data_IF_707191988786
#
_entry.id   IF_707191988786
#
_cell.length_a   1.000
_cell.length_b   1.000
_cell.length_c   1.000
_cell.angle_alpha   90.00
_cell.angle_beta   90.00
_cell.angle_gamma   90.00
#
_symmetry.space_group_name_H-M   'P 1'
#
loop_
_entity.id
_entity.type
_entity.pdbx_description
1 polymer ?
#
# COMPACT_ATOMS: atom_id res chain seq x y z
N UNK A 1 8.97 -20.91 -25.70
CA UNK A 1 8.89 -19.23 -25.66
C UNK A 1 7.59 -19.08 -24.47
N UNK A 2 8.85 -18.50 -23.36
CA UNK A 2 7.88 -17.72 -22.35
C UNK A 2 7.80 -16.24 -21.71
N UNK A 3 6.66 -16.09 -21.17
CA UNK A 3 6.29 -14.20 -21.01
C UNK A 3 7.14 -14.06 -19.64
N UNK A 4 7.27 -12.84 -19.39
CA UNK A 4 7.45 -12.16 -18.13
C UNK A 4 6.74 -10.87 -18.12
N UNK A 5 6.37 -10.42 -17.40
CA UNK A 5 5.44 -8.93 -16.23
C UNK A 5 6.23 -8.07 -15.58
N UNK A 6 6.58 -7.32 -16.13
CA UNK A 6 7.54 -6.22 -15.49
C UNK A 6 7.04 -4.84 -15.22
N UNK A 7 6.83 -4.25 -14.30
CA UNK A 7 6.71 -2.90 -13.77
C UNK A 7 7.30 -2.21 -14.72
N UNK A 8 6.96 -1.14 -15.35
CA UNK A 8 7.87 -0.30 -16.24
C UNK A 8 8.09 1.10 -15.15
N UNK A 9 7.54 1.29 -13.95
CA UNK A 9 7.83 2.32 -13.58
C UNK A 9 9.17 1.95 -12.52
N UNK A 10 9.56 0.79 -12.51
CA UNK A 10 10.84 0.04 -11.58
C UNK A 10 12.11 0.80 -11.66
N UNK A 11 12.78 0.93 -11.05
CA UNK A 11 14.09 0.81 -11.33
C UNK A 11 15.14 0.46 -12.01
N UNK A 12 14.43 -0.82 -11.93
CA UNK A 12 15.25 -1.68 -12.46
C UNK A 12 14.81 -2.70 -13.33
N UNK A 13 13.85 -1.58 -14.11
CA UNK A 13 13.09 -2.57 -15.56
C UNK A 13 14.01 -2.01 -16.49
N UNK A 14 14.82 -1.39 -16.80
CA UNK A 14 15.50 -1.74 -18.22
C UNK A 14 16.47 -3.01 -17.71
N UNK A 15 17.31 -2.96 -16.70
CA UNK A 15 17.69 -4.41 -16.29
C UNK A 15 17.47 -5.50 -16.60
N UNK A 16 15.79 -5.59 -15.87
CA UNK A 16 15.12 -6.77 -16.03
C UNK A 16 14.73 -7.43 -17.25
N UNK A 17 14.26 -6.03 -18.20
CA UNK A 17 14.37 -6.03 -19.94
C UNK A 17 15.40 -6.74 -20.79
N UNK A 18 16.60 -6.19 -20.25
CA UNK A 18 17.23 -6.67 -20.99
C UNK A 18 18.11 -8.47 -20.45
N UNK A 19 17.56 -8.49 -19.00
CA UNK A 19 17.99 -10.15 -18.82
C UNK A 19 17.03 -10.74 -19.61
N UNK A 20 15.17 -10.36 -19.52
CA UNK A 20 14.56 -10.91 -20.50
C UNK A 20 14.51 -11.07 -21.66
N UNK A 21 14.99 -10.37 -22.54
CA UNK A 21 15.58 -10.35 -23.91
C UNK A 21 16.61 -11.40 -24.09
N UNK A 22 17.82 -11.51 -23.02
CA UNK A 22 18.86 -12.57 -23.35
C UNK A 22 18.13 -13.71 -23.65
N UNK A 23 17.25 -14.32 -22.55
CA UNK A 23 16.42 -15.26 -22.12
C UNK A 23 15.83 -15.58 -23.48
N UNK A 24 15.02 -14.98 -24.46
CA UNK A 24 13.81 -14.67 -25.67
C UNK A 24 12.84 -15.06 -24.75
N UNK A 25 12.68 -14.15 -23.72
CA UNK A 25 11.21 -14.17 -22.91
C UNK A 25 10.47 -12.91 -23.34
N UNK A 26 9.28 -12.82 -23.91
CA UNK A 26 8.31 -11.58 -24.34
C UNK A 26 8.02 -11.05 -23.12
N UNK A 27 8.07 -9.42 -23.04
CA UNK A 27 8.14 -8.96 -21.96
C UNK A 27 6.79 -8.41 -22.20
N UNK A 28 5.81 -7.77 -21.37
CA UNK A 28 4.71 -7.52 -21.13
C UNK A 28 4.80 -6.59 -19.88
N UNK A 29 5.08 -5.45 -20.33
CA UNK A 29 5.14 -3.56 -19.33
C UNK A 29 3.95 -3.37 -18.24
N UNK A 30 4.08 -3.44 -17.58
CA UNK A 30 2.67 -2.43 -16.47
C UNK A 30 2.90 -1.12 -16.40
N UNK A 31 2.51 -0.08 -15.62
CA UNK A 31 2.46 1.22 -15.41
C UNK A 31 1.80 2.12 -14.62
N UNK A 32 1.65 3.04 -13.79
CA UNK A 32 1.23 4.34 -13.45
C UNK A 32 1.58 5.47 -14.08
N UNK A 33 3.39 5.58 -14.53
CA UNK A 33 4.27 6.90 -14.73
C UNK A 33 3.99 6.13 -16.44
N UNK A 34 4.64 5.23 -16.36
CA UNK A 34 5.46 5.11 -17.88
C UNK A 34 3.82 5.10 -19.30
N UNK A 35 4.86 6.15 -19.83
CA UNK A 35 2.95 6.03 -21.05
C UNK A 35 3.71 5.16 -21.95
N UNK A 36 4.55 4.27 -22.05
CA UNK A 36 5.08 3.32 -23.02
C UNK A 36 4.60 2.58 -22.93
N UNK A 37 4.03 1.90 -21.38
CA UNK A 37 4.27 0.54 -20.74
C UNK A 37 2.79 -0.08 -21.72
N UNK A 38 2.38 -1.26 -21.92
CA UNK A 38 1.60 -1.70 -22.57
C UNK A 38 0.14 -2.32 -22.07
N UNK A 39 0.50 -2.20 -20.63
CA UNK A 39 -0.99 -1.88 -19.59
C UNK A 39 -0.62 -0.91 -19.01
N UNK A 40 -1.11 0.21 -18.70
CA UNK A 40 -1.52 1.70 -18.53
C UNK A 40 -2.48 2.44 -18.34
N UNK A 41 -2.41 3.08 -16.83
CA UNK A 41 -3.49 3.67 -16.07
C UNK A 41 -3.18 4.80 -17.44
N UNK A 42 -4.51 5.60 -17.36
CA UNK A 42 -5.06 6.76 -18.30
C UNK A 42 -5.16 8.05 -17.33
N UNK A 43 -6.42 7.33 -16.28
CA UNK A 43 -6.60 8.43 -15.22
C UNK A 43 -7.86 7.49 -14.04
N UNK A 44 -7.50 8.09 -13.24
CA UNK A 44 -8.79 7.88 -12.25
C UNK A 44 -9.65 8.95 -11.90
N UNK A 45 -11.58 7.98 -11.83
CA UNK A 45 -11.94 9.02 -11.62
C UNK A 45 -13.05 8.73 -10.42
N UNK A 46 -13.09 9.47 -8.98
CA UNK A 46 -14.25 9.09 -8.71
C UNK A 46 -15.44 8.70 -8.36
N UNK A 47 -16.39 7.94 -8.63
CA UNK A 47 -17.65 7.89 -8.71
C UNK A 47 -18.51 7.33 -7.40
N UNK A 48 -19.25 8.08 -6.61
CA UNK A 48 -19.80 7.96 -5.67
C UNK A 48 -18.84 7.26 -4.65
N UNK A 49 -19.22 6.04 -4.10
CA UNK A 49 -18.39 4.87 -3.44
C UNK A 49 -17.85 4.43 -4.02
N UNK A 50 -17.40 4.01 -4.94
CA UNK A 50 -16.16 3.52 -6.20
C UNK A 50 -15.32 4.28 -6.68
N UNK A 51 -14.21 4.41 -7.37
CA UNK A 51 -13.09 4.50 -8.53
C UNK A 51 -13.45 3.90 -10.03
N UNK A 52 -13.50 4.89 -10.75
CA UNK A 52 -13.25 4.42 -12.69
C UNK A 52 -11.57 4.66 -12.16
N UNK A 53 -11.03 3.06 -12.90
CA UNK A 53 -9.73 3.13 -13.12
C UNK A 53 -10.02 3.02 -14.88
N UNK A 54 -9.81 4.04 -15.67
CA UNK A 54 -9.05 4.54 -16.96
C UNK A 54 -7.89 3.58 -17.18
N UNK A 55 -7.78 2.48 -18.03
CA UNK A 55 -6.31 1.92 -18.39
C UNK A 55 -6.32 1.39 -19.73
N UNK A 56 -5.28 1.48 -20.58
CA UNK A 56 -4.73 1.75 -22.06
C UNK A 56 -3.81 0.11 -21.86
N UNK A 57 -4.71 -0.94 -22.46
CA UNK A 57 -4.42 -2.00 -22.57
C UNK A 57 -3.79 -2.98 -24.12
N UNK A 58 -2.89 -2.99 -24.75
CA UNK A 58 -2.60 -3.51 -25.68
C UNK A 58 -2.68 -2.77 -26.82
N UNK A 59 -2.69 -1.16 -26.60
CA UNK A 59 -3.26 -0.05 -27.64
C UNK A 59 -4.68 0.13 -27.28
N UNK A 60 -5.75 -0.81 -26.62
CA UNK A 60 -6.98 -0.57 -26.59
C UNK A 60 -7.26 -0.07 -25.09
N UNK A 61 -8.43 1.10 -25.38
CA UNK A 61 -8.93 1.56 -24.05
C UNK A 61 -10.15 0.77 -23.62
N UNK A 62 -10.07 0.71 -21.96
CA UNK A 62 -10.92 0.08 -21.58
C UNK A 62 -11.04 0.62 -19.96
N UNK A 63 -12.26 0.66 -19.30
CA UNK A 63 -12.47 0.58 -18.00
C UNK A 63 -12.84 -0.42 -17.04
N UNK A 64 -12.45 0.11 -15.26
CA UNK A 64 -13.10 -0.97 -14.12
C UNK A 64 -13.11 -0.29 -13.47
N UNK A 65 -13.56 -0.91 -12.04
CA UNK A 65 -14.30 -0.20 -11.10
C UNK A 65 -13.64 -0.84 -10.22
N UNK A 66 -13.16 -0.17 -9.22
CA UNK A 66 -12.25 -0.51 -8.04
C UNK A 66 -12.77 0.12 -6.52
N UNK A 67 -12.79 -0.55 -5.76
CA UNK A 67 -13.69 0.08 -3.88
C UNK A 67 -12.35 1.36 -3.23
N UNK A 68 -10.96 0.82 -3.86
CA UNK A 68 -9.86 1.87 -3.60
C UNK A 68 -9.38 2.41 -4.51
N UNK A 69 -8.45 3.73 -4.51
CA UNK A 69 -7.66 4.02 -5.53
C UNK A 69 -6.02 3.89 -4.86
N UNK A 70 -5.69 3.50 -3.89
CA UNK A 70 -4.77 3.07 -3.34
C UNK A 70 -4.00 2.73 -4.20
N UNK A 71 -2.11 3.36 -4.54
CA UNK A 71 -1.26 2.92 -5.56
C UNK A 71 -0.94 1.42 -5.68
N UNK A 72 -0.73 1.02 -4.27
CA UNK A 72 -0.51 -0.64 -4.65
C UNK A 72 -1.65 -1.19 -5.20
N UNK A 73 -3.11 -1.00 -5.10
CA UNK A 73 -4.00 -1.77 -5.51
C UNK A 73 -4.02 -1.38 -6.72
N UNK A 74 -3.85 -0.58 -7.50
CA UNK A 74 -3.21 0.09 -9.11
C UNK A 74 -3.04 -0.91 -9.87
N UNK A 75 -1.44 -0.64 -9.12
CA UNK A 75 -0.55 -1.49 -9.53
C UNK A 75 -0.37 -3.21 -9.85
N UNK A 76 -1.41 -3.36 -8.74
CA UNK A 76 -1.69 -4.87 -8.31
C UNK A 76 -2.74 -5.06 -9.93
N UNK A 77 -3.91 -4.37 -10.08
CA UNK A 77 -4.70 -4.71 -10.89
C UNK A 77 -4.09 -4.43 -12.70
N UNK A 78 -3.21 -3.40 -12.75
CA UNK A 78 -2.20 -3.47 -13.97
C UNK A 78 -1.42 -4.66 -14.18
N UNK A 79 -1.00 -5.06 -13.12
CA UNK A 79 -0.17 -6.54 -12.96
C UNK A 79 -1.05 -7.35 -13.55
N UNK A 80 -2.21 -7.83 -13.01
CA UNK A 80 -3.10 -8.65 -13.31
C UNK A 80 -3.72 -8.69 -14.32
N UNK A 81 -4.10 -7.30 -15.11
CA UNK A 81 -4.85 -6.77 -16.45
C UNK A 81 -3.31 -7.76 -17.26
N UNK A 82 -1.89 -7.13 -17.16
CA UNK A 82 -1.49 -7.29 -17.72
C UNK A 82 -1.17 -8.91 -18.24
N UNK A 83 -0.97 -9.93 -17.28
CA UNK A 83 -0.83 -11.53 -17.40
C UNK A 83 -2.23 -11.48 -17.69
N UNK A 84 -3.34 -11.30 -17.49
CA UNK A 84 -4.74 -12.04 -18.01
C UNK A 84 -4.36 -11.76 -19.60
N UNK A 85 -3.62 -10.57 -20.46
CA UNK A 85 -3.86 -9.90 -21.73
C UNK A 85 -2.74 -10.90 -22.60
N UNK A 86 -2.32 -11.99 -21.97
CA UNK A 86 -1.14 -12.95 -22.73
C UNK A 86 -2.20 -13.73 -23.18
N UNK A 87 -3.28 -13.80 -22.16
CA UNK A 87 -4.43 -15.40 -22.49
C UNK A 87 -5.54 -15.14 -23.11
N UNK A 88 -6.14 -13.76 -22.92
CA UNK A 88 -7.59 -13.50 -22.96
C UNK A 88 -7.81 -11.55 -23.68
N UNK A 89 -8.21 -11.76 -24.55
CA UNK A 89 -8.69 -10.35 -24.91
C UNK A 89 -9.40 -9.75 -23.69
N UNK A 90 -8.72 -8.74 -23.18
CA UNK A 90 -9.49 -7.74 -22.21
C UNK A 90 -10.88 -7.28 -22.44
N UNK A 91 -11.24 -7.29 -23.14
CA UNK A 91 -12.50 -6.62 -23.74
C UNK A 91 -13.60 -7.35 -23.26
N UNK A 92 -13.21 -8.91 -23.07
CA UNK A 92 -14.11 -9.55 -22.64
C UNK A 92 -14.56 -9.58 -20.92
N UNK A 93 -13.59 -8.77 -20.28
CA UNK A 93 -13.83 -8.57 -18.53
C UNK A 93 -14.64 -8.18 -18.20
N UNK A 94 -15.54 -8.64 -17.20
CA UNK A 94 -16.66 -7.45 -17.03
C UNK A 94 -15.87 -6.37 -16.00
N UNK A 95 -15.95 -5.18 -16.15
CA UNK A 95 -15.90 -3.64 -15.32
C UNK A 95 -15.78 -4.05 -13.99
N UNK A 96 -16.77 -4.65 -13.05
CA UNK A 96 -16.55 -4.90 -12.04
C UNK A 96 -15.78 -5.87 -11.60
N UNK A 97 -14.73 -6.13 -12.26
CA UNK A 97 -14.17 -8.10 -11.77
C UNK A 97 -13.18 -7.09 -10.37
N UNK A 98 -12.47 -6.11 -10.78
CA UNK A 98 -11.94 -5.80 -9.36
C UNK A 98 -12.48 -4.97 -8.16
N UNK A 99 -14.01 -4.99 -7.89
CA UNK A 99 -14.36 -4.37 -7.07
C UNK A 99 -14.68 -4.77 -5.80
N UNK A 100 -14.80 -6.52 -6.07
CA UNK A 100 -14.91 -7.23 -4.93
C UNK A 100 -13.38 -8.10 -4.48
N UNK A 101 -12.50 -7.51 -4.96
CA UNK A 101 -11.65 -8.61 -4.58
C UNK A 101 -10.83 -7.99 -3.39
N UNK A 102 -10.88 -8.96 -2.31
CA UNK A 102 -10.65 -8.94 -1.12
C UNK A 102 -9.42 -8.66 -0.32
N UNK A 103 -8.58 -7.63 -0.21
CA UNK A 103 -7.54 -7.55 0.25
C UNK A 103 -7.09 -8.86 1.18
N UNK A 104 -6.34 -9.51 1.25
CA UNK A 104 -5.93 -10.38 2.29
C UNK A 104 -5.90 -9.63 3.26
N UNK A 105 -6.33 -10.56 4.63
CA UNK A 105 -6.07 -10.16 6.13
C UNK A 105 -4.52 -9.49 6.66
N UNK A 106 -4.04 -8.48 7.14
CA UNK A 106 -3.04 -7.95 7.48
C UNK A 106 -2.58 -7.19 5.87
N UNK A 107 -2.97 -6.98 5.14
CA UNK A 107 -2.63 -6.09 3.86
C UNK A 107 -3.16 -4.69 3.73
N UNK A 108 -3.65 -3.99 4.34
CA UNK A 108 -4.57 -2.70 4.67
C UNK A 108 -5.97 -3.28 4.49
N UNK A 109 -6.57 -4.53 4.73
CA UNK A 109 -8.18 -4.76 4.92
C UNK A 109 -8.68 -3.83 6.13
N UNK A 110 -9.48 -3.34 5.97
CA UNK A 110 -10.47 -2.40 6.69
C UNK A 110 -11.31 -3.17 7.58
N UNK A 111 -11.45 -3.11 8.88
CA UNK A 111 -12.42 -3.78 9.69
C UNK A 111 -13.13 -2.43 10.64
N UNK A 112 -14.17 -2.12 10.75
CA UNK A 112 -14.80 -1.55 11.86
C UNK A 112 -14.95 -2.70 13.02
N UNK A 113 -14.20 -1.66 14.27
CA UNK A 113 -14.30 -2.22 15.27
C UNK A 113 -15.39 -1.09 16.41
N UNK A 114 -15.85 -2.01 17.92
CA UNK A 114 -16.35 -1.18 18.40
C UNK A 114 -15.83 -1.38 19.91
N UNK A 115 -15.14 -0.15 20.20
CA UNK A 115 -14.54 -0.42 21.46
C UNK A 115 -15.43 1.30 22.40
N UNK A 116 -15.41 0.81 23.80
CA UNK A 116 -16.03 1.56 24.49
C UNK A 116 -17.49 2.30 24.25
N UNK A 117 -18.19 2.07 23.38
CA UNK A 117 -19.20 2.17 22.31
C UNK A 117 -19.11 3.33 21.23
N UNK A 118 -17.63 3.44 20.89
CA UNK A 118 -16.64 4.08 19.85
C UNK A 118 -16.38 3.41 18.76
N UNK A 119 -16.78 3.62 17.32
CA UNK A 119 -17.03 3.13 16.44
C UNK A 119 -15.31 3.49 15.83
N UNK A 120 -14.75 2.54 15.64
CA UNK A 120 -13.20 2.72 15.13
C UNK A 120 -13.15 2.19 13.68
N UNK A 121 -12.01 2.64 12.72
CA UNK A 121 -11.97 2.26 11.37
C UNK A 121 -10.37 1.49 11.77
N UNK A 122 -10.24 0.20 11.85
CA UNK A 122 -9.15 -0.35 12.21
C UNK A 122 -8.60 -0.80 10.52
N UNK A 123 -7.54 -0.12 10.18
CA UNK A 123 -6.38 -0.73 8.70
C UNK A 123 -5.41 -1.45 9.00
N UNK A 124 -5.59 -2.88 8.76
CA UNK A 124 -4.29 -4.16 9.12
C UNK A 124 -3.46 -3.55 8.19
N UNK A 125 -2.15 -3.70 8.26
CA UNK A 125 -0.85 -3.99 7.63
C UNK A 125 0.01 -4.68 8.18
N UNK A 126 -0.38 -5.32 8.91
CA UNK A 126 0.48 -6.04 9.89
C UNK A 126 0.99 -7.48 9.31
N UNK A 127 0.57 -7.89 8.36
CA UNK A 127 1.39 -9.27 7.65
C UNK A 127 2.71 -9.38 7.80
N UNK A 128 3.36 -8.77 7.29
CA UNK A 128 4.55 -8.08 6.80
C UNK A 128 5.23 -6.88 6.50
N UNK A 129 5.86 -6.17 6.99
CA UNK A 129 6.49 -4.59 6.66
C UNK A 129 7.88 -4.84 6.21
N UNK A 130 8.28 -3.95 5.00
CA UNK A 130 9.47 -3.56 4.74
C UNK A 130 9.43 -1.79 4.40
N UNK A 131 10.65 -1.09 4.28
CA UNK A 131 10.58 0.06 4.39
C UNK A 131 9.90 0.62 3.28
N UNK A 132 9.88 -0.15 2.33
CA UNK A 132 9.04 0.91 1.04
C UNK A 132 7.36 0.28 1.30
N UNK A 133 6.92 -0.86 1.34
CA UNK A 133 5.45 -1.07 1.95
C UNK A 133 5.02 -0.17 3.36
N UNK A 134 6.05 -0.04 4.22
CA UNK A 134 5.40 0.72 5.57
C UNK A 134 5.13 2.09 4.91
N UNK A 135 6.59 2.58 4.59
CA UNK A 135 6.47 4.19 3.74
C UNK A 135 5.33 4.56 2.89
N UNK A 136 4.94 3.49 1.84
CA UNK A 136 3.64 3.46 1.26
C UNK A 136 1.99 3.35 2.07
N UNK A 137 1.73 2.27 3.06
CA UNK A 137 1.03 2.45 4.10
C UNK A 137 0.96 3.85 4.84
N UNK A 138 1.98 4.18 5.13
CA UNK A 138 2.34 5.60 5.67
C UNK A 138 0.96 6.52 5.25
N UNK A 139 1.96 7.10 3.97
CA UNK A 139 1.58 8.20 3.42
C UNK A 139 -0.24 7.53 2.96
N UNK A 140 -0.35 6.14 2.42
CA UNK A 140 -2.17 6.06 2.33
C UNK A 140 -2.44 6.35 2.76
N UNK A 141 -2.21 5.75 4.81
CA UNK A 141 -3.17 6.63 5.42
C UNK A 141 -3.17 7.69 5.51
N UNK A 142 -2.20 8.80 5.35
CA UNK A 142 -2.10 10.23 5.38
C UNK A 142 -3.30 10.75 4.48
N UNK A 143 -3.58 9.66 3.21
CA UNK A 143 -4.53 10.68 2.29
C UNK A 143 -5.79 10.32 3.22
N UNK A 144 -6.16 9.38 3.64
CA UNK A 144 -7.28 9.48 4.21
C UNK A 144 -8.03 10.31 4.77
N UNK A 145 -9.28 11.29 4.17
CA UNK A 145 -10.12 12.29 4.62
C UNK A 145 -10.26 12.29 6.33
N UNK A 146 -10.00 12.43 7.26
CA UNK A 146 -10.86 12.54 8.32
C UNK A 146 -10.70 13.70 9.27
N UNK A 147 -11.38 14.48 8.45
CA UNK A 147 -12.07 16.15 9.28
C UNK A 147 -12.73 15.92 10.57
N UNK A 148 -13.01 15.15 10.75
CA UNK A 148 -13.92 14.53 12.00
C UNK A 148 -12.91 13.43 12.74
N UNK A 149 -11.95 13.13 13.07
CA UNK A 149 -11.56 11.39 13.37
C UNK A 149 -10.34 11.54 13.51
N UNK A 150 -9.66 11.51 14.73
CA UNK A 150 -7.76 10.98 15.07
C UNK A 150 -7.49 9.96 14.11
N UNK A 151 -6.29 10.63 13.74
CA UNK A 151 -5.43 9.21 13.12
C UNK A 151 -4.26 8.94 14.22
N UNK A 152 -4.55 7.36 14.56
CA UNK A 152 -3.47 6.78 15.39
C UNK A 152 -2.44 5.92 14.20
N UNK A 153 -1.64 5.79 14.83
CA UNK A 153 -0.62 4.84 13.96
C UNK A 153 0.15 3.78 15.65
N UNK A 154 -0.13 2.61 14.96
CA UNK A 154 0.76 1.86 15.85
C UNK A 154 1.57 0.79 14.75
N UNK A 155 3.16 0.83 15.28
CA UNK A 155 4.02 0.35 14.80
C UNK A 155 4.92 -0.89 15.42
N UNK A 156 5.60 -1.76 14.54
CA UNK A 156 5.80 -3.21 15.14
C UNK A 156 7.59 -2.57 14.19
N UNK A 157 8.38 -3.59 14.50
CA UNK A 157 9.47 -3.79 14.37
C UNK A 157 9.24 -4.17 13.10
N UNK A 158 10.30 -3.59 11.77
CA UNK A 158 10.30 -4.50 10.92
C UNK A 158 11.60 -5.41 10.93
N UNK A 159 11.47 -6.72 10.10
CA UNK A 159 12.24 -7.72 10.39
C UNK A 159 13.05 -8.16 9.36
N UNK A 160 14.34 -9.01 9.59
CA UNK A 160 15.15 -9.33 8.24
C UNK A 160 16.04 -8.04 7.00
N UNK A 161 16.31 -6.92 8.26
CA UNK A 161 16.74 -5.77 7.88
C UNK A 161 18.03 -5.60 7.73
N UNK A 162 18.55 -6.91 8.28
CA UNK A 162 20.17 -6.76 8.80
C UNK A 162 20.82 -5.74 9.43
N UNK A 163 22.03 -5.60 8.85
CA UNK A 163 22.96 -4.27 9.51
C UNK A 163 21.96 -2.85 9.36
N UNK A 164 21.69 -2.95 8.17
CA UNK A 164 20.95 -1.56 8.00
C UNK A 164 19.59 -1.33 8.82
N UNK A 165 19.26 -2.27 9.81
CA UNK A 165 17.91 -1.97 10.78
C UNK A 165 17.59 -0.86 11.27
N UNK A 166 18.66 0.03 12.23
CA UNK A 166 18.86 1.18 13.03
C UNK A 166 18.43 1.88 11.86
N UNK A 167 19.17 2.26 10.63
CA UNK A 167 19.34 3.42 9.64
C UNK A 167 17.68 3.05 8.67
N UNK A 168 17.42 1.72 8.24
CA UNK A 168 16.00 1.92 7.91
C UNK A 168 15.05 2.30 8.54
N UNK A 169 15.06 1.61 10.14
CA UNK A 169 13.36 2.31 10.91
C UNK A 169 13.75 3.70 11.39
N UNK A 170 14.73 4.23 11.69
CA UNK A 170 15.05 5.96 11.30
C UNK A 170 14.67 6.63 10.16
N UNK A 171 14.49 6.23 8.55
CA UNK A 171 13.98 7.05 7.81
C UNK A 171 12.71 7.13 7.56
N UNK A 172 11.98 6.31 8.52
CA UNK A 172 10.51 6.13 8.68
C UNK A 172 10.10 7.58 8.94
N UNK A 173 10.51 7.85 10.60
CA UNK A 173 10.37 9.05 11.03
C UNK A 173 10.04 10.68 10.33
N UNK A 174 10.92 10.86 9.69
CA UNK A 174 10.45 12.25 8.72
C UNK A 174 9.25 12.01 7.35
N UNK A 175 8.63 10.57 7.27
CA UNK A 175 7.22 10.57 6.41
C UNK A 175 5.90 11.20 7.45
N UNK A 176 6.41 10.45 8.54
CA UNK A 176 5.30 10.43 9.40
C UNK A 176 5.60 11.79 10.12
N UNK A 177 6.37 12.43 9.98
CA UNK A 177 6.43 13.81 10.82
C UNK A 177 5.61 14.99 9.31
N UNK A 178 5.60 14.53 8.46
CA UNK A 178 4.62 15.16 7.45
C UNK A 178 3.37 14.34 7.12
N UNK A 179 2.64 14.11 7.74
CA UNK A 179 1.28 13.50 7.59
C UNK A 179 0.93 13.83 8.24
N UNK A 180 -0.98 14.17 8.84
CA UNK A 180 -1.72 14.29 9.26
C UNK A 180 -1.92 13.32 10.69
N UNK A 181 -1.16 12.59 10.69
CA UNK A 181 -1.09 11.09 11.93
C UNK A 181 -1.04 11.87 13.39
N UNK A 182 -2.33 12.02 14.01
CA UNK A 182 -2.26 12.21 15.71
C UNK A 182 -1.07 12.27 16.38
N UNK A 183 -1.37 10.65 16.85
CA UNK A 183 -0.17 9.92 17.58
C UNK A 183 -0.10 8.85 16.75
N UNK A 184 1.37 8.27 17.54
CA UNK A 184 2.51 7.63 17.02
C UNK A 184 2.21 6.51 18.68
N UNK A 185 2.34 5.00 18.39
CA UNK A 185 2.49 3.92 19.04
C UNK A 185 3.53 3.09 18.52
N UNK A 186 4.40 2.70 19.33
CA UNK A 186 5.20 1.72 19.12
C UNK A 186 5.22 0.31 19.34
N UNK A 187 5.77 -0.71 19.53
CA UNK A 187 5.96 -1.86 20.33
C UNK A 187 7.21 -2.38 19.23
N UNK A 188 8.26 -2.76 20.33
CA UNK A 188 9.68 -3.21 19.76
C UNK A 188 10.75 -2.33 19.94
N UNK A 189 11.86 -2.94 19.85
CA UNK A 189 13.31 -2.25 20.28
C UNK A 189 13.94 -1.31 18.99
N UNK A 190 13.71 -2.10 18.19
CA UNK A 190 13.85 -1.40 16.32
C UNK A 190 13.06 -0.32 16.37
N UNK A 191 11.79 -0.58 16.18
CA UNK A 191 11.32 0.84 16.01
C UNK A 191 11.44 1.74 16.94
N UNK A 192 11.24 1.52 17.99
CA UNK A 192 11.94 2.53 18.99
C UNK A 192 12.75 3.44 18.53
N UNK A 193 13.66 3.70 17.03
CA UNK A 193 14.61 4.79 16.95
C UNK A 193 14.05 5.38 16.06
N UNK A 194 12.57 5.18 15.65
CA UNK A 194 11.77 5.95 14.87
C UNK A 194 10.99 6.40 15.84
N UNK A 195 10.78 6.42 16.55
CA UNK A 195 10.03 6.90 17.81
C UNK A 195 10.88 7.71 18.11
N UNK A 196 12.08 8.00 18.57
CA UNK A 196 12.67 8.90 18.74
C UNK A 196 13.04 10.28 17.94
N UNK A 197 12.96 10.03 17.18
CA UNK A 197 13.14 11.15 15.72
C UNK A 197 11.22 11.67 15.43
N UNK A 198 10.80 11.41 15.75
CA UNK A 198 9.30 11.53 15.83
C UNK A 198 9.22 13.26 16.67
N UNK A 199 8.29 14.19 15.58
CA UNK A 199 8.18 15.51 16.57
C UNK A 199 7.53 14.95 17.91
N UNK A 200 7.78 15.90 19.19
CA UNK A 200 7.34 15.76 19.87
C UNK A 200 5.58 15.79 20.16
N UNK A 201 4.78 16.64 19.34
CA UNK A 201 3.32 16.42 19.32
C UNK A 201 2.82 14.99 18.67
N UNK A 202 3.86 14.43 18.18
CA UNK A 202 3.12 12.89 17.53
C UNK A 202 3.87 11.70 18.10
N UNK A 203 4.77 12.43 19.41
CA UNK A 203 4.47 10.98 19.91
C UNK A 203 3.57 10.56 21.02
N UNK A 204 3.31 9.06 20.99
CA UNK A 204 2.45 8.68 21.59
C UNK A 204 3.30 8.20 22.95
N UNK A 205 3.31 6.66 22.88
CA UNK A 205 3.79 5.85 24.11
C UNK A 205 4.45 4.37 23.14
N UNK A 206 5.59 4.30 23.98
CA UNK A 206 6.52 2.78 23.65
C UNK A 206 5.57 1.83 24.41
N UNK A 207 5.43 0.47 24.05
CA UNK A 207 4.93 -0.16 24.41
C UNK A 207 5.75 -1.38 24.46
N UNK A 208 5.86 -2.24 25.98
CA UNK A 208 6.53 -2.89 26.04
C UNK A 208 6.03 -4.39 25.74
N UNK A 209 4.46 -4.93 26.57
CA UNK A 209 3.90 -5.65 26.27
C UNK A 209 2.61 -5.89 25.68
N UNK A 210 2.15 -6.72 25.11
CA UNK A 210 1.12 -6.93 24.20
C UNK A 210 -0.19 -6.49 25.22
N UNK A 211 -0.64 -6.54 26.42
CA UNK A 211 -1.56 -6.38 27.62
C UNK A 211 -1.46 -4.97 27.41
N UNK A 212 -0.60 -4.32 27.67
CA UNK A 212 -0.54 -2.92 27.77
C UNK A 212 -1.22 -2.06 26.45
N UNK A 213 -0.95 -2.68 25.24
CA UNK A 213 -1.72 -2.05 24.07
C UNK A 213 -3.29 -2.10 24.32
N UNK A 214 -3.66 -3.57 24.76
CA UNK A 214 -5.27 -3.78 24.83
C UNK A 214 -5.63 -3.01 25.93
N UNK A 215 -4.96 -2.50 27.10
CA UNK A 215 -5.07 -1.63 28.18
C UNK A 215 -5.70 -0.27 27.65
N UNK A 216 -4.60 0.04 26.79
CA UNK A 216 -4.82 1.38 26.22
C UNK A 216 -5.73 1.57 25.39
N UNK A 217 -5.82 0.50 24.66
CA UNK A 217 -7.18 0.68 23.52
C UNK A 217 -8.44 0.82 24.68
N UNK A 218 -8.50 -0.04 25.03
CA UNK A 218 -9.50 0.24 26.08
C UNK A 218 -10.10 1.18 26.96
N UNK A 219 -9.10 1.83 27.65
CA UNK A 219 -9.23 3.10 28.65
C UNK A 219 -8.93 4.24 28.27
N UNK A 220 -7.94 4.44 27.13
CA UNK A 220 -7.24 5.40 27.14
C UNK A 220 -7.65 5.98 25.24
N UNK A 221 -7.90 5.09 24.52
CA UNK A 221 -8.67 5.20 22.82
C UNK A 221 -9.49 6.59 23.19
N UNK A 222 -9.48 7.55 23.40
CA UNK A 222 -10.50 8.42 22.66
C UNK A 222 -10.52 9.34 21.49
#
# INVERSE_FOLDING_TARGET
>A
NGFIVLNADDNFFKLHKKIANKKNLQVISFGIKSKKADVRLINIIKKNRKFEINVKVNGSFKYFFTSNNFQNNIYNILASLAVISIYIDVSKLNKNNFMNFKVPEGRGDISRIKINNKNLNLIDESYNSNPLSLKSAILNYGMIDSKKSKKYLLLGDMLELGVFSKKLHESIAPIINKTDIYKVFVKGKRISSTFNRLSKYKKGRIFNRKSDITKFMRNELN
#
